data_IF_255007415119
#
_entry.id   IF_255007415119
#
_cell.length_a   1.000
_cell.length_b   1.000
_cell.length_c   1.000
_cell.angle_alpha   90.00
_cell.angle_beta   90.00
_cell.angle_gamma   90.00
#
_symmetry.space_group_name_H-M   'P 1'
#
loop_
_entity.id
_entity.type
_entity.pdbx_description
1 polymer ?
#
# COMPACT_ATOMS: atom_id res chain seq x y z
N UNK A 1 18.47 -10.64 -12.47
CA UNK A 1 17.23 -9.76 -12.25
C UNK A 1 17.79 -8.40 -12.35
N UNK A 2 16.31 -7.50 -12.68
CA UNK A 2 15.78 -6.47 -13.27
C UNK A 2 16.91 -5.29 -12.83
N UNK A 3 17.40 -5.43 -10.99
CA UNK A 3 17.58 -4.33 -9.93
C UNK A 3 19.23 -4.59 -10.42
N UNK A 4 20.05 -5.55 -10.80
CA UNK A 4 21.50 -6.07 -11.13
C UNK A 4 21.56 -5.72 -12.52
N UNK A 5 20.34 -5.62 -13.48
CA UNK A 5 20.87 -4.92 -15.08
C UNK A 5 21.15 -3.67 -15.02
N UNK A 6 20.33 -2.69 -14.05
CA UNK A 6 19.87 -1.18 -13.98
C UNK A 6 21.40 -0.83 -13.06
N UNK A 7 22.11 -1.74 -12.29
CA UNK A 7 23.33 -0.90 -11.64
C UNK A 7 24.82 -1.75 -12.61
N UNK A 8 24.28 -2.66 -13.52
CA UNK A 8 25.23 -2.53 -14.94
C UNK A 8 25.05 -1.70 -15.72
N UNK A 9 24.44 -0.63 -15.44
CA UNK A 9 24.04 0.02 -16.18
C UNK A 9 22.84 0.29 -17.61
N UNK A 10 22.39 -0.94 -17.08
CA UNK A 10 20.90 -0.96 -18.18
C UNK A 10 19.65 0.02 -17.84
N UNK A 11 19.60 1.16 -18.42
CA UNK A 11 18.37 2.29 -18.16
C UNK A 11 17.03 1.19 -18.50
N UNK A 12 16.97 0.53 -19.72
CA UNK A 12 15.82 -0.33 -19.65
C UNK A 12 15.12 -1.30 -18.81
N UNK A 13 16.21 -1.82 -17.94
CA UNK A 13 16.03 -2.28 -16.42
C UNK A 13 15.24 -1.41 -15.63
N UNK A 14 15.34 -0.42 -15.03
CA UNK A 14 15.09 0.84 -14.64
C UNK A 14 13.57 0.84 -14.71
N UNK A 15 12.97 1.31 -16.47
CA UNK A 15 11.98 1.15 -16.79
C UNK A 15 11.21 0.81 -16.65
N UNK A 16 11.85 -1.08 -16.65
CA UNK A 16 10.70 -2.11 -16.67
C UNK A 16 10.22 -2.64 -14.96
N UNK A 17 11.49 -1.96 -14.41
CA UNK A 17 10.69 -1.77 -12.87
C UNK A 17 10.14 -0.51 -12.31
N UNK A 18 10.08 0.43 -12.96
CA UNK A 18 8.66 1.19 -12.58
C UNK A 18 7.62 1.09 -13.49
N UNK A 19 7.54 -0.11 -14.39
CA UNK A 19 6.31 -0.20 -15.13
C UNK A 19 5.96 -1.18 -14.07
N UNK A 20 6.43 -2.13 -13.17
CA UNK A 20 6.31 -3.48 -12.92
C UNK A 20 5.93 -2.97 -11.40
N UNK A 21 6.23 -1.91 -10.88
CA UNK A 21 6.07 -1.50 -9.40
C UNK A 21 5.63 -0.26 -9.05
N UNK A 22 5.14 0.10 -9.73
CA UNK A 22 5.00 1.52 -9.96
C UNK A 22 3.59 1.82 -9.19
N UNK A 23 2.31 1.39 -9.75
CA UNK A 23 0.71 1.13 -9.46
C UNK A 23 0.68 0.36 -8.28
N UNK A 24 1.49 -0.44 -8.04
CA UNK A 24 1.26 -1.45 -6.81
C UNK A 24 1.76 -0.74 -5.29
N UNK A 25 3.19 -0.19 -5.47
CA UNK A 25 3.76 1.06 -4.50
C UNK A 25 2.30 1.63 -4.47
N UNK A 26 2.01 2.56 -5.13
CA UNK A 26 1.13 3.90 -5.60
C UNK A 26 -0.47 3.43 -4.47
N UNK A 27 -0.51 1.95 -4.89
CA UNK A 27 -2.03 1.94 -3.89
C UNK A 27 -2.00 1.61 -2.66
N UNK A 28 -0.41 1.02 -2.18
CA UNK A 28 0.17 0.33 -0.90
C UNK A 28 0.26 2.20 -0.21
N UNK A 29 0.52 2.75 -1.01
CA UNK A 29 0.96 4.28 0.10
C UNK A 29 -0.47 4.78 -0.14
N UNK A 30 -1.08 4.87 -1.37
CA UNK A 30 -2.61 5.35 -0.89
C UNK A 30 -3.61 4.67 -0.06
N UNK A 31 -3.12 3.81 0.31
CA UNK A 31 -4.39 2.70 1.59
C UNK A 31 -4.05 3.76 2.85
N UNK A 32 -2.29 3.97 2.59
CA UNK A 32 -2.15 4.22 4.12
C UNK A 32 -2.33 5.87 4.30
N UNK A 33 -2.10 6.78 3.26
CA UNK A 33 -1.86 8.37 3.41
C UNK A 33 -2.97 9.00 3.17
N UNK A 34 -4.27 8.16 2.59
CA UNK A 34 -5.39 8.63 2.06
C UNK A 34 -5.14 10.23 0.96
N UNK A 35 -4.44 10.33 0.89
CA UNK A 35 -4.23 11.49 -0.26
C UNK A 35 -3.09 10.82 -1.85
N UNK A 36 -3.71 11.31 -2.64
CA UNK A 36 -3.23 10.88 -3.72
C UNK A 36 -1.91 11.66 -4.47
N UNK A 37 -1.74 12.73 -3.58
CA UNK A 37 -0.75 13.63 -4.26
C UNK A 37 0.30 13.10 -3.26
N UNK A 38 0.51 13.05 -1.77
CA UNK A 38 1.39 12.23 -1.07
C UNK A 38 1.48 10.77 -1.33
N UNK A 39 0.71 9.79 -2.18
CA UNK A 39 0.87 8.68 -2.61
C UNK A 39 1.90 8.41 -3.67
N UNK A 40 1.59 9.71 -4.66
CA UNK A 40 2.44 9.68 -5.64
C UNK A 40 3.88 10.64 -5.09
N UNK A 41 4.24 11.18 -4.19
CA UNK A 41 5.19 11.59 -3.79
C UNK A 41 6.34 10.39 -3.04
N UNK A 42 5.30 9.66 -2.39
CA UNK A 42 5.85 8.63 -1.87
C UNK A 42 6.72 7.42 -2.76
N UNK A 43 5.85 7.53 -3.87
CA UNK A 43 6.03 6.25 -5.03
C UNK A 43 7.12 6.55 -5.93
N UNK A 44 7.29 8.28 -5.62
CA UNK A 44 8.42 8.47 -6.52
C UNK A 44 9.80 8.57 -5.78
N UNK A 45 9.51 8.62 -4.22
CA UNK A 45 10.61 8.48 -3.52
C UNK A 45 11.15 7.34 -3.46
N UNK A 46 10.63 6.17 -3.64
CA UNK A 46 10.47 4.84 -3.86
C UNK A 46 11.35 4.62 -4.77
N UNK A 47 11.56 5.01 -6.20
CA UNK A 47 12.26 4.78 -7.18
C UNK A 47 13.45 5.42 -6.96
N UNK A 48 13.44 6.64 -6.65
CA UNK A 48 14.62 7.14 -6.17
C UNK A 48 15.52 6.47 -5.43
N UNK A 49 15.13 5.99 -4.23
CA UNK A 49 15.93 5.66 -3.33
C UNK A 49 16.36 3.78 -4.26
N UNK A 50 15.68 3.40 -5.18
CA UNK A 50 16.36 2.51 -6.27
C UNK A 50 17.74 3.18 -7.37
N UNK A 51 17.74 4.14 -7.27
CA UNK A 51 18.52 5.06 -7.80
C UNK A 51 19.87 5.53 -7.34
N UNK A 52 19.84 5.78 -5.84
CA UNK A 52 20.46 6.52 -4.64
C UNK A 52 21.08 5.07 -3.85
N UNK A 53 20.06 3.91 -3.81
CA UNK A 53 20.72 3.05 -3.06
C UNK A 53 20.52 1.76 -3.01
N UNK A 54 20.27 1.79 -4.50
CA UNK A 54 20.05 0.40 -4.74
C UNK A 54 21.41 -1.15 -4.78
N UNK A 55 22.16 -0.55 -4.19
CA UNK A 55 23.62 -1.14 -3.45
C UNK A 55 23.12 -1.38 -2.26
N UNK A 56 22.79 -0.88 -1.63
CA UNK A 56 21.91 -1.18 -0.22
C UNK A 56 20.79 -2.89 -0.09
N UNK A 57 20.54 -2.90 -1.16
CA UNK A 57 19.41 -3.77 -1.53
C UNK A 57 20.71 -5.20 -0.86
N UNK A 58 20.08 -6.20 -0.35
CA UNK A 58 20.46 -7.42 -0.11
C UNK A 58 19.80 -8.44 -0.97
N UNK A 59 20.32 -9.47 -1.96
CA UNK A 59 19.67 -10.18 -2.74
C UNK A 59 19.11 -11.10 -2.25
N UNK A 60 19.41 -11.46 -0.85
CA UNK A 60 18.88 -12.72 0.16
C UNK A 60 17.29 -12.71 0.33
N UNK A 61 17.00 -11.56 0.39
CA UNK A 61 15.48 -10.64 0.17
C UNK A 61 14.70 -10.78 -1.14
N UNK A 62 13.77 -10.76 -0.96
CA UNK A 62 12.96 -10.38 -2.38
C UNK A 62 12.42 -8.37 -2.52
N UNK A 63 13.40 -8.38 -3.64
CA UNK A 63 13.27 -7.00 -4.07
C UNK A 63 11.85 -6.17 -3.90
N UNK A 64 10.51 -7.11 -4.17
CA UNK A 64 9.36 -6.65 -3.85
C UNK A 64 9.05 -6.35 -2.05
N UNK A 65 9.39 -7.06 -1.31
CA UNK A 65 9.40 -6.69 0.08
C UNK A 65 10.41 -5.55 0.74
N UNK A 66 11.77 -5.24 -0.10
CA UNK A 66 12.60 -4.38 -0.06
C UNK A 66 11.59 -2.63 -0.24
N UNK A 67 10.68 -3.03 -1.25
CA UNK A 67 10.41 -1.68 -2.21
C UNK A 67 9.39 -1.36 -1.59
N UNK A 68 8.45 -2.38 -0.62
CA UNK A 68 7.59 -2.16 0.03
C UNK A 68 7.53 -1.44 1.32
N UNK A 69 8.80 -2.39 1.86
CA UNK A 69 9.53 -1.58 3.09
C UNK A 69 9.10 -0.25 3.20
N UNK A 70 10.28 0.22 1.88
CA UNK A 70 9.93 1.81 1.89
C UNK A 70 9.38 2.60 1.54
N UNK A 71 8.13 2.19 1.31
CA UNK A 71 6.73 2.43 0.32
C UNK A 71 6.00 2.90 1.82
N UNK A 72 5.81 1.64 2.74
CA UNK A 72 5.18 1.69 3.84
C UNK A 72 5.91 2.78 5.05
N UNK A 73 7.22 2.55 5.29
CA UNK A 73 8.64 3.48 6.02
C UNK A 73 7.99 4.91 5.87
N UNK A 74 8.35 5.20 4.57
CA UNK A 74 8.31 6.84 3.85
C UNK A 74 6.54 7.52 4.17
N UNK A 75 5.39 6.55 3.71
CA UNK A 75 3.85 6.58 4.41
C UNK A 75 3.85 6.79 5.63
N UNK A 76 4.67 6.23 6.77
CA UNK A 76 4.33 6.15 8.11
C UNK A 76 5.05 7.50 8.42
N UNK A 77 6.14 7.71 8.15
CA UNK A 77 7.08 8.98 8.85
C UNK A 77 6.18 9.98 8.00
N UNK A 78 5.50 10.40 7.09
CA UNK A 78 4.73 11.60 6.30
C UNK A 78 3.65 11.39 7.18
N UNK A 79 2.76 10.74 7.67
CA UNK A 79 1.57 10.55 9.02
C UNK A 79 2.31 11.31 10.24
N UNK A 80 3.32 10.62 10.61
CA UNK A 80 4.26 10.93 11.86
C UNK A 80 4.62 12.94 11.47
N UNK A 81 4.45 13.46 10.72
CA UNK A 81 5.03 14.38 10.21
C UNK A 81 4.42 15.49 10.60
N UNK A 82 2.94 14.79 9.63
CA UNK A 82 1.51 15.79 9.43
C UNK A 82 1.26 15.85 10.79
N UNK A 83 1.06 14.77 11.91
CA UNK A 83 0.55 15.04 12.87
C UNK A 83 1.65 15.88 14.25
N UNK A 84 2.58 15.83 14.05
CA UNK A 84 3.17 17.29 14.40
C UNK A 84 2.93 18.70 13.95
N UNK A 85 2.53 18.75 13.21
CA UNK A 85 2.32 19.99 12.12
C UNK A 85 1.17 20.57 12.16
N UNK A 86 -0.40 19.35 12.81
CA UNK A 86 -1.46 19.63 12.59
C UNK A 86 -2.19 19.09 14.06
N UNK A 87 -2.61 19.54 14.77
CA UNK A 87 -3.92 18.76 16.13
C UNK A 87 -4.68 18.49 15.32
N UNK A 88 -4.77 17.24 15.69
CA UNK A 88 -5.83 16.00 15.71
C UNK A 88 -7.23 16.78 14.66
N UNK A 89 -7.32 16.77 13.31
CA UNK A 89 -8.93 16.73 12.80
C UNK A 89 -8.62 15.06 12.16
N UNK A 90 -9.20 14.40 13.06
CA UNK A 90 -10.04 12.94 13.15
C UNK A 90 -10.79 12.83 11.46
N UNK A 91 -10.90 13.90 10.96
CA UNK A 91 -12.33 13.84 10.31
C UNK A 91 -11.44 13.99 8.52
N UNK A 92 -10.68 13.76 7.78
CA UNK A 92 -10.43 13.95 6.68
C UNK A 92 -11.47 13.21 5.49
N UNK A 93 -12.20 14.07 5.44
CA UNK A 93 -13.01 13.82 4.35
C UNK A 93 -12.03 12.73 2.71
N UNK A 94 -13.05 11.81 2.56
CA UNK A 94 -12.62 10.66 1.95
C UNK A 94 -12.75 11.38 0.42
N UNK A 95 -11.64 12.22 -0.55
CA UNK A 95 -11.79 12.89 -1.61
C UNK A 95 -12.47 11.34 -2.85
N UNK A 96 -13.81 11.66 -2.75
CA UNK A 96 -14.14 10.77 -3.94
C UNK A 96 -13.50 10.26 -5.18
N UNK A 97 -13.18 9.33 -5.03
CA UNK A 97 -12.08 8.81 -6.54
C UNK A 97 -13.49 8.23 -7.83
N UNK A 98 -13.37 9.28 -8.37
CA UNK A 98 -14.46 9.04 -9.79
C UNK A 98 -14.10 7.96 -10.29
N UNK A 99 -14.66 6.94 -10.50
CA UNK A 99 -14.59 5.56 -11.27
C UNK A 99 -15.96 5.60 -11.56
N UNK A 100 -16.18 6.14 -12.77
CA UNK A 100 -17.65 6.19 -13.58
C UNK A 100 -17.04 4.91 -14.73
N UNK A 101 -17.76 3.84 -15.07
CA UNK A 101 -17.53 3.42 -15.87
C UNK A 101 -19.01 2.49 -16.33
N UNK A 102 -20.08 2.11 -17.05
CA UNK A 102 -21.06 1.42 -17.91
C UNK A 102 -21.68 0.45 -17.12
N UNK A 103 -22.92 0.75 -17.32
CA UNK A 103 -23.95 0.17 -16.58
C UNK A 103 -23.60 -1.88 -16.47
N UNK A 104 -23.36 -2.59 -17.12
CA UNK A 104 -22.82 -3.74 -16.81
C UNK A 104 -22.10 -4.36 -15.54
N UNK A 105 -21.09 -3.02 -14.93
CA UNK A 105 -20.01 -3.52 -14.29
C UNK A 105 -21.01 -2.66 -12.90
N UNK A 106 -21.93 -1.91 -12.90
CA UNK A 106 -22.46 -1.58 -11.81
C UNK A 106 -22.22 -2.29 -10.34
N UNK A 107 -22.47 -3.45 -10.43
CA UNK A 107 -22.48 -3.84 -8.94
C UNK A 107 -21.20 -4.37 -8.75
N UNK A 108 -20.61 -5.16 -9.66
CA UNK A 108 -18.92 -5.02 -9.26
C UNK A 108 -18.01 -3.95 -8.82
N UNK A 109 -18.24 -3.19 -9.52
CA UNK A 109 -17.93 -1.36 -9.14
C UNK A 109 -18.32 -0.93 -8.13
N UNK A 110 -19.32 -1.21 -7.87
CA UNK A 110 -20.06 -0.79 -6.53
C UNK A 110 -19.51 -1.33 -5.24
N UNK A 111 -19.50 -2.77 -5.54
CA UNK A 111 -18.57 -3.52 -4.29
C UNK A 111 -17.39 -3.13 -3.91
N UNK A 112 -16.59 -3.10 -5.01
CA UNK A 112 -15.34 -2.54 -4.81
C UNK A 112 -15.17 -1.18 -4.65
N UNK A 113 -15.71 -0.55 -4.70
CA UNK A 113 -16.05 1.12 -4.26
C UNK A 113 -16.43 0.25 -2.45
N UNK A 114 -17.24 0.08 -2.56
CA UNK A 114 -17.76 -0.37 -0.98
C UNK A 114 -16.72 -0.97 -0.13
N UNK A 115 -15.93 -2.18 -0.48
CA UNK A 115 -14.82 -2.73 -0.18
C UNK A 115 -13.43 -1.64 0.41
N UNK A 116 -13.76 -0.80 -1.15
CA UNK A 116 -12.64 0.14 -1.05
C UNK A 116 -12.81 0.95 0.55
N UNK A 117 -14.04 2.05 0.31
CA UNK A 117 -14.90 2.66 1.73
C UNK A 117 -14.30 2.27 3.03
N UNK A 118 -14.86 1.01 2.95
CA UNK A 118 -14.49 0.39 4.36
C UNK A 118 -13.29 -0.30 4.38
N UNK A 119 -12.19 -0.53 3.59
CA UNK A 119 -11.12 -0.22 4.35
C UNK A 119 -10.27 0.98 4.86
N UNK A 120 -10.47 2.16 3.95
CA UNK A 120 -10.46 3.19 4.29
C UNK A 120 -10.66 3.84 5.69
N UNK A 121 -12.14 3.47 5.94
CA UNK A 121 -12.50 3.85 6.84
C UNK A 121 -12.02 3.05 8.49
N UNK A 122 -10.57 1.76 8.43
CA UNK A 122 -10.46 0.76 9.11
C UNK A 122 -9.15 1.75 9.84
N UNK A 123 -8.96 0.86 11.06
CA UNK A 123 -7.30 1.75 11.38
C UNK A 123 -5.87 1.39 10.76
N UNK A 124 -5.26 2.39 10.88
CA UNK A 124 -3.76 2.33 10.00
C UNK A 124 -3.26 0.65 9.72
N UNK A 125 -3.34 0.13 10.98
CA UNK A 125 -2.99 -1.16 11.09
C UNK A 125 -3.13 -2.34 9.89
N UNK A 126 -4.97 -2.16 10.48
CA UNK A 126 -5.76 -3.09 9.73
C UNK A 126 -5.73 -2.65 8.62
N UNK A 127 -5.64 -1.23 7.59
CA UNK A 127 -5.55 -1.23 6.37
C UNK A 127 -4.56 -1.38 5.81
N UNK A 128 -2.64 -1.26 6.22
CA UNK A 128 -1.61 -1.86 5.82
C UNK A 128 -1.63 -3.50 5.84
N UNK A 129 -2.14 -4.08 6.91
CA UNK A 129 -1.93 -5.21 6.57
C UNK A 129 -3.22 -5.63 5.33
N UNK A 130 -4.60 -5.76 5.43
CA UNK A 130 -5.19 -5.61 4.50
C UNK A 130 -4.42 -5.52 2.87
N UNK A 131 -3.74 -3.84 2.98
CA UNK A 131 -3.32 -3.67 1.30
C UNK A 131 -2.43 -4.57 1.00
N UNK A 132 -1.50 -4.59 1.97
CA UNK A 132 -0.16 -5.76 1.77
C UNK A 132 -0.44 -7.09 1.35
N UNK A 133 -1.66 -8.04 1.79
CA UNK A 133 -2.09 -9.07 1.35
C UNK A 133 -3.14 -9.37 0.74
N UNK A 134 -3.86 -8.38 0.05
CA UNK A 134 -5.01 -8.40 -0.58
C UNK A 134 -5.16 -7.68 -2.26
N UNK A 135 -4.17 -6.62 -2.33
CA UNK A 135 -4.10 -5.89 -2.98
C UNK A 135 -2.13 -5.71 -3.76
N UNK A 136 -1.54 -6.02 -2.67
CA UNK A 136 -0.01 -6.43 -3.04
C UNK A 136 0.24 -7.93 -3.61
N UNK A 137 -0.58 -8.61 -2.78
CA UNK A 137 -0.22 -10.06 -2.55
C UNK A 137 0.92 -11.12 -1.76
N UNK A 138 1.26 -10.04 -0.95
CA UNK A 138 2.28 -10.28 -0.36
C UNK A 138 2.25 -11.62 0.88
N UNK A 139 3.05 -12.47 0.92
CA UNK A 139 3.18 -13.71 1.74
C UNK A 139 3.04 -13.08 3.15
N UNK A 140 3.19 -14.04 3.67
CA UNK A 140 3.17 -13.40 5.32
C UNK A 140 4.46 -13.40 5.91
N UNK A 141 5.53 -14.14 5.58
CA UNK A 141 6.90 -13.78 5.45
C UNK A 141 7.44 -12.66 4.86
N UNK A 142 6.56 -12.23 3.64
CA UNK A 142 7.03 -10.65 3.49
C UNK A 142 6.50 -10.02 3.63
N UNK A 143 5.07 -9.99 4.87
CA UNK A 143 4.76 -8.94 5.60
C UNK A 143 5.78 -9.05 6.71
N UNK A 144 5.52 -9.68 6.98
CA UNK A 144 6.74 -9.77 8.62
C UNK A 144 7.91 -9.44 8.07
N UNK A 145 8.43 -9.40 7.02
CA UNK A 145 9.86 -8.33 6.37
C UNK A 145 9.72 -6.97 6.50
N UNK A 146 8.22 -6.76 5.95
CA UNK A 146 8.15 -5.54 5.43
C UNK A 146 7.25 -4.72 6.44
N UNK A 147 6.60 -5.11 7.79
CA UNK A 147 6.24 -4.72 9.06
C UNK A 147 7.02 -4.52 9.56
N UNK A 148 8.33 -5.40 9.92
CA UNK A 148 8.91 -5.69 10.88
C UNK A 148 8.61 -6.25 12.35
N UNK A 149 7.90 -7.60 11.65
CA UNK A 149 7.11 -8.41 12.54
C UNK A 149 7.07 -9.76 12.45
N UNK A 150 6.92 -10.39 13.90
CA UNK A 150 7.02 -11.78 13.27
C UNK A 150 5.81 -12.56 12.51
N UNK A 151 5.60 -13.53 12.30
CA UNK A 151 4.68 -14.12 10.81
C UNK A 151 3.01 -14.49 12.40
N UNK A 152 3.52 -14.68 13.27
CA UNK A 152 2.45 -14.99 14.30
C UNK A 152 1.86 -13.46 14.22
N UNK A 153 2.37 -12.96 14.31
CA UNK A 153 1.74 -11.49 14.81
C UNK A 153 0.91 -10.90 13.52
N UNK A 154 1.71 -11.22 12.46
CA UNK A 154 0.94 -10.43 11.15
C UNK A 154 -0.09 -11.50 10.93
N UNK A 155 -0.47 -12.58 11.21
CA UNK A 155 -1.21 -13.67 11.50
C UNK A 155 -2.54 -13.18 11.99
N UNK A 156 -2.26 -13.12 13.57
CA UNK A 156 -3.08 -12.66 14.35
C UNK A 156 -3.42 -11.20 13.80
N UNK A 157 -3.03 -10.20 13.31
CA UNK A 157 -3.10 -8.58 12.78
C UNK A 157 -4.28 -8.82 11.50
N UNK A 158 -4.01 -9.41 10.31
CA UNK A 158 -4.81 -9.96 9.36
C UNK A 158 -6.07 -10.85 9.52
N UNK A 159 -6.12 -11.90 10.40
CA UNK A 159 -7.51 -12.34 11.24
C UNK A 159 -8.28 -10.97 11.71
N UNK A 160 -8.01 -10.08 12.70
CA UNK A 160 -8.67 -9.06 12.99
C UNK A 160 -8.97 -8.02 12.45
N UNK A 161 -7.87 -8.11 11.48
CA UNK A 161 -8.62 -6.80 10.13
C UNK A 161 -9.51 -7.42 9.40
N UNK A 162 -9.67 -8.40 8.39
CA UNK A 162 -10.55 -9.12 7.80
C UNK A 162 -12.06 -9.43 9.04
N UNK A 163 -11.84 -9.97 9.75
CA UNK A 163 -12.60 -9.61 10.98
C UNK A 163 -13.76 -8.26 10.73
N UNK A 164 -13.11 -7.22 11.32
CA UNK A 164 -13.68 -5.92 11.11
C UNK A 164 -14.14 -5.73 9.55
N UNK A 165 -13.61 -5.72 8.66
CA UNK A 165 -14.02 -5.43 7.77
C UNK A 165 -15.25 -6.32 7.16
N UNK A 166 -15.53 -7.57 7.45
CA UNK A 166 -16.43 -8.24 7.71
C UNK A 166 -17.58 -7.64 8.38
N UNK A 167 -17.33 -7.27 9.41
CA UNK A 167 -18.60 -6.69 10.34
C UNK A 167 -18.98 -4.95 9.15
N UNK A 168 -18.33 -4.05 8.93
CA UNK A 168 -18.20 -3.36 8.32
C UNK A 168 -19.08 -3.80 6.79
N UNK A 169 -18.89 -4.41 6.10
CA UNK A 169 -19.14 -4.82 5.52
C UNK A 169 -21.03 -5.36 5.65
N UNK A 170 -20.99 -6.27 6.43
CA UNK A 170 -22.15 -6.83 7.07
C UNK A 170 -23.44 -5.76 7.32
N UNK A 171 -22.72 -5.05 8.27
CA UNK A 171 -23.35 -3.86 8.86
C UNK A 171 -24.09 -3.11 7.62
N UNK A 172 -23.71 -3.07 6.16
CA UNK A 172 -23.76 -1.87 5.05
C UNK A 172 -24.72 -2.62 4.57
N UNK A 173 -25.99 -3.94 4.80
CA UNK A 173 -26.80 -4.34 4.53
C UNK A 173 -26.67 -5.16 3.04
N UNK A 174 -27.85 -5.82 2.41
CA UNK A 174 -28.18 -5.89 0.93
C UNK A 174 -28.91 -4.70 0.98
N UNK A 175 -28.77 -3.76 -0.26
CA UNK A 175 -29.35 -2.17 -0.81
C UNK A 175 -30.55 -2.83 -1.59
#
# INVERSE_FOLDING_TARGET
>A
MLLQRFRGGDREAFAALVVRYQRPIYNAALAILRRPEDASDVTQTVFLRIVERGDDYDPQYKLFSWLYRIAVNESLDLLRRGRREAPLDDDLDIADVDTRGPEALLSEVEMSTRIHRSVMGMSLNDRVALTLRHFSDCSYEQMAEILDLDEKTVKSRLFEARRRLRRLLGDLGPG
#
